data_IF_634050095548
#
_entry.id   IF_634050095548
#
_cell.length_a   1.000
_cell.length_b   1.000
_cell.length_c   1.000
_cell.angle_alpha   90.00
_cell.angle_beta   90.00
_cell.angle_gamma   90.00
#
_symmetry.space_group_name_H-M   'P 1'
#
loop_
_entity.id
_entity.type
_entity.pdbx_description
1 polymer ?
#
# COMPACT_ATOMS: atom_id res chain seq x y z
N UNK A 1 -6.03 -21.05 -19.02
CA UNK A 1 -6.89 -19.65 -18.31
C UNK A 1 -5.84 -18.39 -18.78
N UNK A 2 -5.73 -18.19 -19.53
CA UNK A 2 -4.72 -16.01 -20.01
C UNK A 2 -5.66 -15.28 -19.02
N UNK A 3 -4.93 -15.07 -18.16
CA UNK A 3 -6.02 -13.67 -17.58
C UNK A 3 -4.40 -12.42 -17.49
N UNK A 4 -4.13 -11.92 -18.27
CA UNK A 4 -3.44 -10.53 -18.72
C UNK A 4 -4.02 -10.17 -19.48
N UNK A 5 -4.80 -8.81 -19.10
CA UNK A 5 -3.82 -7.32 -19.06
C UNK A 5 -4.86 -6.30 -18.65
N UNK A 6 -4.30 -6.57 -17.34
CA UNK A 6 -4.89 -5.10 -16.58
C UNK A 6 -4.16 -4.13 -16.99
N UNK A 7 -2.88 -4.31 -17.24
CA UNK A 7 -1.63 -2.94 -17.23
C UNK A 7 -2.08 -2.67 -19.24
N UNK A 8 -3.12 -2.73 -19.68
CA UNK A 8 -2.52 -2.47 -21.16
C UNK A 8 -3.51 -1.04 -21.00
N UNK A 9 -2.66 0.27 -21.43
CA UNK A 9 -2.20 1.97 -20.99
C UNK A 9 -3.17 2.35 -22.09
N UNK A 10 -4.25 2.19 -22.31
CA UNK A 10 -5.50 2.60 -23.37
C UNK A 10 -6.55 3.39 -22.19
N UNK A 11 -7.04 2.69 -21.18
CA UNK A 11 -7.95 3.03 -20.57
C UNK A 11 -7.72 4.85 -19.47
N UNK A 12 -6.91 5.29 -19.56
CA UNK A 12 -6.44 5.87 -18.90
C UNK A 12 -6.62 7.51 -20.20
N UNK A 13 -6.49 7.36 -21.54
CA UNK A 13 -6.44 8.76 -22.25
C UNK A 13 -8.14 9.16 -22.24
N UNK A 14 -9.05 8.34 -21.56
CA UNK A 14 -10.82 8.41 -21.42
C UNK A 14 -10.92 9.49 -20.28
N UNK A 15 -10.48 9.51 -19.03
CA UNK A 15 -10.81 10.37 -17.74
C UNK A 15 -10.32 11.68 -18.15
N UNK A 16 -9.22 12.23 -18.91
CA UNK A 16 -8.83 13.75 -19.07
C UNK A 16 -9.38 14.49 -19.89
N UNK A 17 -10.28 13.43 -20.95
CA UNK A 17 -11.14 14.74 -21.58
C UNK A 17 -12.51 15.36 -20.63
N UNK A 18 -13.15 14.85 -19.81
CA UNK A 18 -14.32 15.33 -19.19
C UNK A 18 -14.15 15.98 -17.76
N UNK A 19 -13.00 16.78 -17.22
CA UNK A 19 -13.23 18.03 -16.92
C UNK A 19 -13.03 19.38 -17.27
N UNK A 20 -13.21 19.68 -18.87
CA UNK A 20 -13.74 21.04 -19.45
C UNK A 20 -14.95 20.82 -19.39
N UNK A 21 -15.93 21.39 -18.85
CA UNK A 21 -17.15 21.48 -18.60
C UNK A 21 -17.32 23.32 -18.65
N UNK A 22 -17.57 23.85 -19.66
CA UNK A 22 -17.70 25.36 -20.50
C UNK A 22 -18.56 25.95 -18.95
N UNK A 23 -17.92 27.14 -19.02
CA UNK A 23 -18.51 28.20 -18.27
C UNK A 23 -18.75 29.18 -18.98
N UNK A 24 -20.17 28.77 -20.00
CA UNK A 24 -20.71 30.02 -21.01
C UNK A 24 -21.74 30.54 -19.90
N UNK A 25 -21.33 31.37 -18.78
CA UNK A 25 -22.31 32.23 -17.84
C UNK A 25 -23.11 33.14 -18.43
N UNK A 26 -24.09 32.89 -19.02
CA UNK A 26 -25.50 34.33 -19.19
C UNK A 26 -26.06 34.29 -18.08
N UNK A 27 -26.22 35.69 -18.21
CA UNK A 27 -26.55 36.29 -16.61
C UNK A 27 -28.15 35.61 -16.03
N UNK A 28 -27.66 35.63 -14.70
CA UNK A 28 -28.95 35.42 -13.40
C UNK A 28 -28.90 36.56 -12.27
N UNK A 29 -29.34 36.96 -11.50
CA UNK A 29 -29.51 37.88 -10.96
C UNK A 29 -29.13 37.91 -9.56
N UNK A 30 -28.15 38.43 -8.56
CA UNK A 30 -27.16 37.94 -7.60
C UNK A 30 -27.79 37.75 -6.42
N UNK A 31 -28.86 37.32 -6.34
CA UNK A 31 -29.30 36.17 -4.98
C UNK A 31 -29.04 34.56 -5.00
N UNK A 32 -29.63 34.35 -6.26
CA UNK A 32 -29.01 33.52 -6.36
C UNK A 32 -28.07 32.66 -6.30
N UNK A 33 -27.06 33.49 -6.91
CA UNK A 33 -25.41 33.08 -6.92
C UNK A 33 -24.65 33.10 -5.49
N UNK A 34 -25.37 33.22 -4.54
CA UNK A 34 -25.32 33.72 -3.25
C UNK A 34 -25.76 32.05 -2.49
N UNK A 35 -26.81 31.79 -2.78
CA UNK A 35 -27.26 30.72 -2.42
C UNK A 35 -26.18 28.96 -3.25
N UNK A 36 -25.50 29.32 -4.38
CA UNK A 36 -24.61 28.71 -5.26
C UNK A 36 -23.49 28.84 -4.43
N UNK A 37 -22.55 30.17 -4.01
CA UNK A 37 -21.69 29.86 -3.59
C UNK A 37 -21.82 29.59 -2.16
N UNK A 38 -22.50 29.66 -1.13
CA UNK A 38 -22.73 29.49 0.20
C UNK A 38 -23.13 27.99 0.63
N UNK A 39 -23.93 27.24 0.02
CA UNK A 39 -24.55 25.75 0.00
C UNK A 39 -23.92 25.13 -1.20
N UNK A 40 -23.46 24.95 -2.28
CA UNK A 40 -23.05 24.64 -3.53
C UNK A 40 -21.65 24.21 -3.22
N UNK A 41 -21.07 25.08 -3.40
CA UNK A 41 -19.47 25.14 -2.85
C UNK A 41 -19.01 24.25 -2.03
N UNK A 42 -18.91 24.43 -0.91
CA UNK A 42 -18.76 23.39 0.28
C UNK A 42 -19.23 21.78 0.15
N UNK A 43 -20.69 21.76 -0.61
CA UNK A 43 -20.80 20.42 -0.69
C UNK A 43 -20.12 19.79 -2.10
N UNK A 44 -19.57 20.52 -2.70
CA UNK A 44 -19.08 19.67 -4.40
C UNK A 44 -17.43 20.37 -4.20
N UNK A 45 -17.02 21.18 -2.74
CA UNK A 45 -15.75 20.99 -2.19
C UNK A 45 -15.44 19.74 -1.36
N UNK A 46 -15.98 19.01 -1.01
CA UNK A 46 -16.07 17.87 -0.13
C UNK A 46 -16.33 16.64 -0.95
N UNK A 47 -17.18 17.17 -2.27
CA UNK A 47 -17.38 15.83 -2.99
C UNK A 47 -15.34 15.79 -3.93
N UNK A 48 -15.22 17.05 -3.96
CA UNK A 48 -14.09 17.24 -5.01
C UNK A 48 -13.05 16.81 -3.96
N UNK A 49 -13.02 16.65 -2.71
CA UNK A 49 -12.03 16.04 -1.64
C UNK A 49 -12.09 14.60 -1.30
N UNK A 50 -13.51 13.55 -2.01
CA UNK A 50 -14.00 12.89 -1.55
C UNK A 50 -13.28 11.90 -3.09
N UNK A 51 -13.31 12.41 -4.27
CA UNK A 51 -13.14 12.37 -5.94
C UNK A 51 -11.16 12.24 -5.66
N UNK A 52 -10.84 12.98 -5.20
CA UNK A 52 -9.67 12.93 -5.07
C UNK A 52 -8.65 12.15 -4.27
N UNK A 53 -9.40 11.80 -2.71
CA UNK A 53 -9.09 10.46 -2.49
C UNK A 53 -9.46 9.53 -2.58
N UNK A 54 -10.42 8.67 -3.67
CA UNK A 54 -11.11 8.01 -3.77
C UNK A 54 -9.98 7.65 -5.55
N UNK A 55 -9.46 8.54 -6.14
CA UNK A 55 -8.81 8.71 -7.44
C UNK A 55 -7.20 8.14 -6.80
N UNK A 56 -6.74 8.70 -5.85
CA UNK A 56 -5.45 8.17 -4.84
C UNK A 56 -5.12 6.74 -4.55
N UNK A 57 -6.82 6.41 -4.14
CA UNK A 57 -6.63 5.07 -3.60
C UNK A 57 -6.31 3.71 -4.65
N UNK A 58 -7.67 4.62 -5.82
CA UNK A 58 -7.84 3.75 -7.29
C UNK A 58 -6.13 3.44 -7.75
N UNK A 59 -5.36 4.93 -7.89
CA UNK A 59 -4.52 4.88 -8.27
C UNK A 59 -3.23 3.45 -7.58
N UNK A 60 -3.29 3.48 -5.71
CA UNK A 60 -2.54 3.11 -5.70
C UNK A 60 -2.76 1.17 -6.12
N UNK A 61 -4.49 1.15 -5.82
CA UNK A 61 -4.82 0.04 -6.06
C UNK A 61 -4.05 -0.62 -7.56
N UNK A 62 -4.10 0.44 -8.12
CA UNK A 62 -3.45 -0.05 -10.06
C UNK A 62 -2.02 -0.81 -9.51
N UNK A 63 -1.25 -0.17 -9.22
CA UNK A 63 0.19 -0.24 -8.58
C UNK A 63 0.57 -1.46 -8.27
N UNK A 64 -0.59 -2.38 -7.00
CA UNK A 64 -0.17 -3.13 -6.06
C UNK A 64 -0.53 -4.31 -7.40
N UNK A 65 -1.87 -4.38 -8.02
CA UNK A 65 -2.48 -5.41 -9.18
C UNK A 65 -1.73 -5.22 -10.50
N UNK A 66 -0.71 -4.64 -10.84
CA UNK A 66 0.03 -4.78 -12.06
C UNK A 66 1.63 -5.26 -10.97
N UNK A 67 1.74 -5.28 -9.82
CA UNK A 67 2.80 -6.10 -9.03
C UNK A 67 2.95 -7.61 -9.78
N UNK A 68 3.94 -7.95 -10.30
CA UNK A 68 4.74 -9.14 -10.60
C UNK A 68 4.44 -10.14 -9.28
N UNK A 69 3.96 -11.19 -8.83
CA UNK A 69 3.81 -12.30 -8.07
C UNK A 69 4.59 -13.09 -8.58
N UNK A 70 5.55 -13.87 -7.55
CA UNK A 70 6.18 -15.40 -7.05
C UNK A 70 5.69 -16.29 -7.10
N UNK A 71 6.05 -17.62 -7.56
CA UNK A 71 5.22 -18.58 -7.31
C UNK A 71 5.50 -18.88 -5.31
N UNK A 72 4.59 -18.98 -5.33
CA UNK A 72 4.15 -19.76 -3.16
C UNK A 72 5.62 -21.01 -3.26
N UNK A 73 6.09 -21.83 -4.28
CA UNK A 73 6.64 -23.25 -4.08
C UNK A 73 8.08 -22.35 -4.32
N UNK A 74 8.45 -21.07 -5.04
CA UNK A 74 9.38 -20.82 -5.33
C UNK A 74 10.09 -20.07 -3.98
N UNK A 75 8.64 -19.15 -3.74
CA UNK A 75 9.21 -18.53 -2.48
C UNK A 75 9.65 -19.05 -1.32
N UNK A 76 9.26 -20.08 -0.96
CA UNK A 76 8.87 -20.63 -0.11
C UNK A 76 10.70 -21.75 -0.04
N UNK A 77 10.99 -22.35 -1.15
CA UNK A 77 11.93 -23.30 -1.58
C UNK A 77 13.31 -22.45 -1.40
N UNK A 78 13.10 -21.10 -1.37
CA UNK A 78 14.28 -19.97 -0.80
C UNK A 78 14.19 -19.94 0.95
N UNK A 79 13.32 -19.50 1.43
CA UNK A 79 12.57 -19.45 2.29
C UNK A 79 13.91 -20.71 3.68
N UNK A 80 13.18 -22.02 2.76
CA UNK A 80 13.79 -23.04 3.52
C UNK A 80 15.02 -23.22 3.16
N UNK A 81 15.94 -22.83 2.52
CA UNK A 81 16.72 -23.17 2.19
C UNK A 81 18.02 -22.18 2.82
N UNK A 82 17.23 -21.36 3.14
CA UNK A 82 17.96 -19.99 3.82
C UNK A 82 17.67 -20.54 5.17
N UNK A 83 16.66 -20.87 5.96
CA UNK A 83 16.97 -21.43 6.90
C UNK A 83 17.44 -22.94 7.34
N UNK A 84 17.74 -23.84 6.30
CA UNK A 84 18.75 -24.72 6.60
C UNK A 84 20.05 -24.40 6.65
N UNK A 85 20.06 -23.30 5.77
CA UNK A 85 21.76 -22.76 6.21
C UNK A 85 22.17 -22.04 6.89
N UNK A 86 21.08 -21.68 7.63
CA UNK A 86 21.38 -20.72 9.29
C UNK A 86 20.88 -21.80 10.21
N UNK A 87 20.17 -22.50 10.17
CA UNK A 87 19.98 -23.39 11.48
C UNK A 87 21.17 -23.92 12.28
N UNK A 88 22.33 -24.27 11.63
CA UNK A 88 23.91 -24.26 12.67
C UNK A 88 23.83 -23.86 13.23
N UNK A 89 23.67 -22.38 13.29
CA UNK A 89 24.20 -21.03 13.76
C UNK A 89 22.99 -20.55 14.75
N UNK A 90 22.31 -21.26 15.11
CA UNK A 90 21.23 -20.63 15.69
C UNK A 90 20.92 -20.96 16.98
N UNK A 91 21.48 -19.67 17.69
CA UNK A 91 21.59 -20.57 19.46
C UNK A 91 20.76 -21.28 20.42
N UNK A 92 19.46 -20.37 19.75
CA UNK A 92 18.04 -21.33 20.19
C UNK A 92 17.55 -22.47 19.73
N UNK A 93 17.88 -22.86 18.12
CA UNK A 93 18.15 -24.31 17.72
C UNK A 93 19.29 -25.28 18.60
N UNK A 94 20.78 -24.74 18.23
CA UNK A 94 21.91 -25.36 18.62
C UNK A 94 22.19 -24.46 19.57
N UNK A 95 21.75 -25.00 21.03
CA UNK A 95 22.37 -23.97 22.15
C UNK A 95 23.74 -23.85 22.71
N UNK A 96 24.19 -22.68 22.26
CA UNK A 96 25.35 -22.60 22.66
C UNK A 96 26.60 -23.13 23.60
N UNK A 97 27.28 -23.52 24.15
CA UNK A 97 27.97 -23.85 25.57
C UNK A 97 28.07 -22.53 26.16
N UNK A 98 28.46 -21.72 25.48
CA UNK A 98 29.29 -20.12 26.28
C UNK A 98 27.93 -19.40 26.07
N UNK A 99 26.76 -19.81 26.85
CA UNK A 99 25.84 -18.71 26.87
C UNK A 99 26.09 -17.88 28.02
N UNK A 100 26.09 -16.43 27.42
CA UNK A 100 26.29 -15.31 28.22
C UNK A 100 25.38 -15.39 29.36
N UNK A 101 23.86 -15.77 29.37
CA UNK A 101 23.24 -15.78 30.23
C UNK A 101 23.36 -16.99 31.44
N UNK A 102 24.49 -17.90 31.10
CA UNK A 102 24.72 -18.91 32.05
C UNK A 102 24.96 -17.93 33.57
N UNK A 103 24.55 -18.64 34.42
CA UNK A 103 25.14 -18.39 35.74
C UNK A 103 26.47 -18.75 35.91
N UNK A 104 27.71 -17.50 35.52
CA UNK A 104 28.52 -18.71 36.37
C UNK A 104 28.85 -19.50 37.23
N UNK A 105 29.10 -20.38 37.20
CA UNK A 105 29.68 -21.60 38.37
C UNK A 105 30.20 -20.46 39.64
N UNK A 106 29.78 -20.53 40.65
CA UNK A 106 30.72 -20.13 41.86
C UNK A 106 30.89 -21.17 42.38
N UNK A 107 32.91 -21.09 42.32
CA UNK A 107 33.23 -22.20 42.76
C UNK A 107 33.16 -22.56 44.16
N UNK A 108 32.11 -23.89 44.31
CA UNK A 108 32.12 -24.22 46.03
C UNK A 108 33.37 -24.34 45.95
N UNK A 109 34.09 -22.91 46.96
CA UNK A 109 34.99 -23.35 47.44
C UNK A 109 34.55 -23.97 49.00
N UNK A 110 34.91 -25.70 48.96
CA UNK A 110 34.79 -25.59 50.07
C UNK A 110 35.74 -25.56 51.43
N UNK A 111 35.48 -24.84 52.22
CA UNK A 111 36.46 -24.01 53.36
C UNK A 111 36.82 -25.47 54.22
#
# INVERSE_FOLDING_TARGET
MVKKKICDNELMKYHAVKCNMHSDTEGVAGQEVLCFLTSIMPAYSRDSDNVRKLSAELEQLRIHACQRRVRLSETLRDLISYCNTNMAYDPLINPDKENPFKPRKKVCQIL
#
